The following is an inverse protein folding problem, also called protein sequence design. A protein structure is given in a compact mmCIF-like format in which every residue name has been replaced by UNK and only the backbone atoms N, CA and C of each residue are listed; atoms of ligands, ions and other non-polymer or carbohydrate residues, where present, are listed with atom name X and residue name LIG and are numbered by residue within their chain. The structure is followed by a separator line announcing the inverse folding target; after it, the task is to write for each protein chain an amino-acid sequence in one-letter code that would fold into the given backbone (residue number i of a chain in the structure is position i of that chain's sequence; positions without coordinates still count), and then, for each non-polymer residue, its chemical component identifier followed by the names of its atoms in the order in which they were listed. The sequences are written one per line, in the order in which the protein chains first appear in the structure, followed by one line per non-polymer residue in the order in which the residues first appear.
data_IF_097285529870
#
_entry.id   IF_097285529870
#
_cell.length_a   1.000
_cell.length_b   1.000
_cell.length_c   1.000
_cell.angle_alpha   90.00
_cell.angle_beta   90.00
_cell.angle_gamma   90.00
#
_symmetry.space_group_name_H-M   'P 1'
#
loop_
_entity.id
_entity.type
_entity.pdbx_description
1 polymer ?
#
# COMPACT_ATOMS: atom_id res chain seq x y z
N UNK A 1 -6.91 -42.70 -46.73
CA UNK A 1 -7.03 -42.23 -45.56
C UNK A 1 -6.39 -40.76 -45.45
N UNK A 2 -6.38 -39.48 -45.69
CA UNK A 2 -5.36 -38.65 -45.65
C UNK A 2 -5.52 -38.14 -43.79
N UNK A 3 -4.25 -37.95 -43.48
CA UNK A 3 -4.06 -37.39 -42.26
C UNK A 3 -5.32 -35.65 -41.94
N UNK A 4 -5.59 -36.20 -41.05
CA UNK A 4 -6.48 -34.79 -40.44
C UNK A 4 -5.50 -34.06 -40.14
N UNK A 5 -5.73 -32.37 -40.84
CA UNK A 5 -4.77 -31.41 -40.99
C UNK A 5 -5.58 -30.47 -40.09
N UNK A 6 -5.75 -30.62 -38.45
CA UNK A 6 -6.34 -30.20 -38.05
C UNK A 6 -4.92 -28.94 -37.17
N UNK A 7 -4.53 -27.07 -37.64
CA UNK A 7 -3.75 -26.90 -37.11
C UNK A 7 -3.56 -26.83 -35.61
N UNK A 8 -2.06 -26.70 -35.19
CA UNK A 8 -2.07 -27.28 -33.80
C UNK A 8 -2.72 -25.16 -32.95
N UNK A 9 -3.06 -26.33 -31.66
CA UNK A 9 -3.83 -25.10 -31.00
C UNK A 9 -3.12 -24.26 -30.27
N UNK A 10 -3.14 -22.53 -31.12
CA UNK A 10 -2.06 -21.37 -30.79
C UNK A 10 -2.57 -20.83 -29.54
N UNK A 11 -2.38 -21.98 -28.39
CA UNK A 11 -2.73 -21.36 -26.95
C UNK A 11 -1.46 -20.43 -27.10
N UNK A 12 -1.95 -19.28 -27.48
CA UNK A 12 -0.32 -18.33 -27.41
C UNK A 12 -0.21 -18.05 -25.88
N UNK A 13 1.27 -17.86 -25.41
CA UNK A 13 1.93 -17.17 -23.97
C UNK A 13 0.81 -15.82 -24.02
N UNK A 14 0.35 -15.89 -22.62
CA UNK A 14 -0.42 -14.61 -22.68
C UNK A 14 0.41 -13.46 -21.74
N UNK A 15 0.53 -12.69 -22.32
CA UNK A 15 1.19 -11.60 -21.03
C UNK A 15 0.19 -10.76 -20.99
N UNK A 16 0.84 -10.65 -19.03
CA UNK A 16 -0.60 -10.21 -17.77
C UNK A 16 0.07 -8.65 -17.49
N UNK A 17 -0.48 -7.44 -17.34
CA UNK A 17 -0.40 -6.39 -16.83
C UNK A 17 -1.21 -6.07 -16.00
N UNK A 18 -1.46 -5.16 -14.93
CA UNK A 18 -2.37 -4.51 -13.87
C UNK A 18 -2.47 -3.19 -14.81
N UNK A 19 -3.28 -2.40 -14.85
CA UNK A 19 -3.80 -1.32 -14.79
C UNK A 19 -5.29 -0.77 -14.10
N UNK A 20 -4.61 0.06 -13.27
CA UNK A 20 -5.30 0.43 -12.30
C UNK A 20 -5.58 -0.49 -11.29
N UNK A 21 -4.96 -1.62 -10.40
CA UNK A 21 -5.15 -2.82 -10.38
C UNK A 21 -5.93 -3.80 -10.64
N UNK A 22 -6.21 -3.24 -11.91
CA UNK A 22 -6.88 -4.49 -12.47
C UNK A 22 -6.38 -5.43 -13.51
N UNK A 23 -6.09 -6.50 -13.41
CA UNK A 23 -5.43 -7.76 -14.37
C UNK A 23 -6.18 -7.34 -15.62
N UNK A 24 -5.02 -7.44 -16.46
CA UNK A 24 -5.59 -7.81 -17.77
C UNK A 24 -4.91 -8.59 -18.76
N UNK A 25 -4.89 -9.36 -19.83
CA UNK A 25 -4.05 -10.22 -20.84
C UNK A 25 -4.07 -9.67 -22.27
N UNK A 26 -2.94 -9.68 -23.05
CA UNK A 26 -2.50 -9.59 -24.00
C UNK A 26 -1.77 -10.90 -25.20
N UNK A 27 -2.18 -11.01 -26.02
CA UNK A 27 -1.33 -12.23 -26.76
C UNK A 27 0.11 -11.27 -27.42
N UNK A 28 -0.14 -9.98 -27.26
CA UNK A 28 1.28 -9.32 -27.77
C UNK A 28 2.05 -9.31 -26.53
N UNK A 29 3.61 -9.22 -26.57
CA UNK A 29 4.05 -8.97 -25.70
C UNK A 29 5.10 -7.53 -25.50
N UNK A 30 4.20 -6.68 -26.97
CA UNK A 30 4.99 -5.40 -26.81
C UNK A 30 3.19 -4.81 -27.51
N UNK A 31 3.00 -3.68 -26.40
CA UNK A 31 1.59 -3.01 -26.12
C UNK A 31 2.46 -1.29 -26.43
N UNK A 32 1.58 -0.57 -27.35
CA UNK A 32 1.52 1.35 -27.16
C UNK A 32 0.68 1.39 -25.92
N UNK A 33 0.75 2.61 -25.65
CA UNK A 33 0.46 3.47 -24.41
C UNK A 33 -1.27 3.38 -24.77
N UNK A 34 -1.35 3.34 -25.85
CA UNK A 34 -3.12 3.68 -26.72
C UNK A 34 -3.53 1.99 -26.65
N UNK A 35 -2.43 0.95 -26.94
CA UNK A 35 -3.23 -0.28 -26.61
C UNK A 35 -3.08 -0.74 -25.08
N UNK A 36 -2.56 0.00 -24.39
CA UNK A 36 -2.98 -0.47 -22.88
C UNK A 36 -4.19 0.58 -22.16
N UNK A 37 -4.27 1.77 -22.91
CA UNK A 37 -5.22 2.40 -22.28
C UNK A 37 -6.85 1.81 -22.74
N UNK A 38 -6.76 1.34 -23.89
CA UNK A 38 -7.56 0.96 -25.17
C UNK A 38 -8.22 -0.39 -24.10
N UNK A 39 -7.72 -1.51 -23.96
CA UNK A 39 -7.70 -2.69 -23.28
C UNK A 39 -8.31 -2.21 -22.06
N UNK A 40 -8.35 -0.99 -21.35
CA UNK A 40 -8.75 -1.07 -20.26
C UNK A 40 -9.56 -0.20 -20.12
N UNK A 41 -10.49 -0.09 -21.42
CA UNK A 41 -11.53 0.81 -21.48
C UNK A 41 -11.60 2.47 -21.58
N UNK A 42 -9.97 3.27 -21.31
CA UNK A 42 -10.13 4.24 -21.33
C UNK A 42 -10.31 5.07 -22.78
N UNK A 43 -11.09 5.42 -23.30
CA UNK A 43 -11.45 5.72 -24.75
C UNK A 43 -12.18 7.02 -24.62
N UNK A 44 -11.97 8.13 -25.18
CA UNK A 44 -10.80 8.19 -26.29
C UNK A 44 -9.38 8.39 -25.25
N UNK A 45 -7.99 7.34 -25.80
CA UNK A 45 -7.01 7.44 -25.18
C UNK A 45 -5.97 8.68 -24.83
N UNK A 46 -6.72 10.07 -26.07
CA UNK A 46 -6.11 11.03 -25.64
C UNK A 46 -6.55 11.61 -24.45
N UNK A 47 -7.58 11.46 -24.16
CA UNK A 47 -7.89 11.88 -23.05
C UNK A 47 -7.58 11.65 -21.31
N UNK A 48 -6.41 10.92 -21.70
CA UNK A 48 -5.68 10.04 -20.81
C UNK A 48 -4.47 10.22 -20.56
N UNK A 49 -3.66 10.28 -19.47
CA UNK A 49 -2.25 10.06 -19.06
C UNK A 49 -2.21 8.26 -18.39
N UNK A 50 -1.42 7.90 -19.15
CA UNK A 50 -0.76 6.76 -18.37
C UNK A 50 0.72 6.42 -18.21
N UNK A 51 0.67 6.04 -16.45
CA UNK A 51 1.54 6.16 -16.07
C UNK A 51 2.07 4.55 -15.74
N UNK A 52 3.31 4.24 -16.29
CA UNK A 52 3.95 3.17 -16.13
C UNK A 52 4.32 3.33 -14.93
N UNK A 53 4.34 2.08 -13.87
CA UNK A 53 5.46 1.80 -12.56
C UNK A 53 6.58 0.79 -12.73
N UNK A 54 7.84 1.58 -12.22
CA UNK A 54 9.13 0.63 -12.47
C UNK A 54 9.71 0.63 -11.22
N UNK A 55 10.53 -0.05 -11.19
CA UNK A 55 11.66 -0.07 -10.00
C UNK A 55 12.91 0.34 -10.69
N UNK A 56 12.89 1.97 -10.18
CA UNK A 56 12.93 2.77 -9.27
C UNK A 56 11.86 3.60 -9.33
N UNK A 57 10.81 4.13 -9.89
CA UNK A 57 10.00 4.89 -9.91
C UNK A 57 8.43 5.25 -10.35
N UNK A 58 7.97 5.79 -11.22
CA UNK A 58 7.30 5.87 -12.43
C UNK A 58 7.44 7.02 -13.12
N UNK A 59 7.36 6.80 -14.64
CA UNK A 59 7.14 7.74 -15.87
C UNK A 59 5.90 7.32 -16.57
N UNK A 60 5.41 8.77 -17.26
CA UNK A 60 4.40 8.46 -18.07
C UNK A 60 4.81 7.75 -19.49
N UNK A 61 4.15 7.27 -19.94
CA UNK A 61 3.87 6.38 -21.20
C UNK A 61 3.09 7.49 -22.20
N UNK A 62 4.17 7.74 -23.81
CA UNK A 62 3.17 8.36 -24.45
C UNK A 62 2.32 7.21 -25.32
N UNK A 63 1.42 7.67 -26.12
CA UNK A 63 0.14 7.50 -26.84
C UNK A 63 0.54 6.07 -27.48
N UNK A 64 1.86 6.43 -28.11
CA UNK A 64 2.67 5.30 -29.35
C UNK A 64 4.18 4.77 -28.59
N UNK A 65 3.83 5.26 -27.79
CA UNK A 65 5.22 4.45 -27.18
C UNK A 65 4.96 3.08 -26.67
N UNK A 66 6.16 2.32 -26.94
CA UNK A 66 5.84 0.72 -27.07
C UNK A 66 6.55 0.36 -25.20
N UNK A 67 5.51 -0.58 -24.93
CA UNK A 67 5.83 -1.00 -23.64
C UNK A 67 6.13 -2.35 -23.96
N UNK A 68 7.39 -2.84 -22.88
CA UNK A 68 7.45 -4.82 -22.92
C UNK A 68 6.72 -5.43 -21.66
N UNK A 69 6.43 -5.96 -22.14
CA UNK A 69 5.36 -6.66 -21.03
C UNK A 69 6.55 -7.93 -20.42
N UNK A 70 7.50 -8.45 -21.08
CA UNK A 70 8.36 -9.45 -21.03
C UNK A 70 9.34 -9.54 -19.55
N UNK A 71 9.42 -8.20 -20.04
CA UNK A 71 10.33 -7.75 -18.74
C UNK A 71 9.60 -7.66 -17.21
N UNK A 72 9.91 -8.15 -16.05
CA UNK A 72 9.67 -8.63 -14.72
C UNK A 72 9.53 -6.89 -14.23
N UNK A 73 8.25 -6.88 -13.69
CA UNK A 73 8.58 -5.58 -12.63
C UNK A 73 8.15 -4.13 -13.19
N UNK A 74 7.65 -4.42 -14.88
CA UNK A 74 7.17 -3.56 -15.95
C UNK A 74 5.73 -3.40 -16.53
N UNK A 75 5.14 -4.29 -15.89
CA UNK A 75 3.33 -4.40 -15.93
C UNK A 75 2.50 -4.04 -15.47
N UNK A 76 2.90 -2.89 -14.10
CA UNK A 76 1.80 -2.05 -13.65
C UNK A 76 1.97 -0.84 -13.97
N UNK A 77 0.31 0.07 -14.59
CA UNK A 77 0.14 0.82 -15.15
C UNK A 77 -0.83 1.63 -14.20
N UNK A 78 -0.95 3.04 -14.48
CA UNK A 78 -2.45 3.19 -14.15
C UNK A 78 -2.75 4.80 -15.30
N UNK A 79 -4.15 4.81 -15.09
CA UNK A 79 -4.61 5.40 -16.35
C UNK A 79 -5.34 7.03 -15.28
N UNK A 80 -5.38 8.02 -15.73
CA UNK A 80 -6.06 9.10 -15.30
C UNK A 80 -6.89 9.84 -16.52
N UNK A 81 -7.77 10.12 -16.34
CA UNK A 81 -8.59 11.24 -17.22
C UNK A 81 -8.06 12.48 -16.85
N UNK A 82 -6.97 13.21 -17.17
CA UNK A 82 -6.10 14.39 -16.56
C UNK A 82 -5.17 14.47 -18.18
N UNK A 83 -4.62 15.60 -18.53
CA UNK A 83 -4.04 15.87 -19.45
C UNK A 83 -2.42 17.00 -18.70
N UNK A 84 -2.17 16.39 -17.45
CA UNK A 84 -1.55 17.32 -16.45
C UNK A 84 -0.67 15.53 -15.78
N UNK A 85 0.22 16.15 -15.51
CA UNK A 85 1.68 15.11 -15.03
C UNK A 85 1.91 16.03 -13.51
N UNK A 86 1.85 15.55 -12.66
CA UNK A 86 2.26 16.03 -10.57
C UNK A 86 3.80 14.81 -11.18
N UNK A 87 5.20 15.91 -10.98
CA UNK A 87 6.42 15.10 -10.42
C UNK A 87 6.31 15.00 -8.58
N UNK A 88 7.01 13.94 -8.01
CA UNK A 88 7.33 14.03 -6.72
C UNK A 88 8.23 13.20 -6.68
N UNK A 89 9.15 12.91 -5.18
CA UNK A 89 10.02 11.89 -4.90
C UNK A 89 9.67 11.41 -3.66
N UNK A 90 10.14 9.67 -3.53
CA UNK A 90 9.96 9.15 -2.43
C UNK A 90 11.25 8.66 -2.02
N UNK A 91 12.12 8.98 -1.04
CA UNK A 91 12.96 8.53 -0.93
C UNK A 91 14.17 9.09 -1.46
N UNK A 92 14.31 9.97 -2.13
CA UNK A 92 14.96 10.38 -3.47
C UNK A 92 14.66 10.08 -4.58
N UNK A 93 14.20 8.94 -4.81
CA UNK A 93 13.60 8.32 -6.20
C UNK A 93 12.15 9.33 -6.60
N UNK A 94 12.40 9.71 -8.04
CA UNK A 94 11.45 10.27 -8.95
C UNK A 94 10.54 9.60 -9.16
N UNK A 95 9.42 10.31 -8.92
CA UNK A 95 7.87 9.53 -9.80
C UNK A 95 6.83 10.35 -10.42
N UNK A 96 6.35 9.95 -11.68
CA UNK A 96 5.19 10.98 -11.94
C UNK A 96 3.68 10.65 -11.54
N UNK A 97 2.51 11.50 -11.59
CA UNK A 97 1.69 10.82 -11.37
C UNK A 97 0.58 11.37 -11.86
N UNK A 98 -0.50 10.56 -12.42
CA UNK A 98 -1.56 11.71 -13.00
C UNK A 98 -2.49 12.30 -12.66
N UNK A 99 -2.45 12.42 -11.34
CA UNK A 99 -3.72 13.23 -10.65
C UNK A 99 -3.24 13.95 -9.34
N UNK A 100 -3.67 15.01 -9.21
CA UNK A 100 -3.09 16.02 -7.99
C UNK A 100 -2.99 15.67 -6.63
N UNK A 101 -3.88 14.80 -6.86
CA UNK A 101 -3.63 14.30 -5.13
C UNK A 101 -2.64 12.62 -5.07
N UNK A 102 -2.51 12.05 -4.50
CA UNK A 102 -2.15 10.67 -4.06
C UNK A 102 -2.37 10.32 -2.75
N UNK A 103 -3.41 9.27 -2.70
CA UNK A 103 -3.08 8.43 -1.42
C UNK A 103 -1.91 7.76 -0.92
N UNK A 104 -2.17 7.08 0.51
CA UNK A 104 -1.44 6.34 1.19
C UNK A 104 -1.33 4.93 0.65
N UNK A 105 -2.80 4.72 0.36
CA UNK A 105 -2.57 3.18 -0.49
C UNK A 105 -1.83 3.52 -1.90
N UNK A 106 -1.69 4.43 -2.46
CA UNK A 106 -1.80 4.22 -3.88
C UNK A 106 -0.03 4.40 -3.93
N UNK A 107 0.39 5.52 -2.92
CA UNK A 107 2.60 5.85 -2.46
C UNK A 107 2.57 3.99 -1.86
N UNK A 108 2.15 3.52 -1.58
CA UNK A 108 2.42 2.23 -1.07
C UNK A 108 2.82 1.10 -2.18
N UNK A 109 1.26 1.06 -3.10
CA UNK A 109 1.24 0.39 -4.13
C UNK A 109 2.24 0.81 -5.27
N UNK A 110 2.85 1.91 -5.57
CA UNK A 110 3.37 2.13 -6.69
C UNK A 110 5.36 2.21 -5.96
N UNK A 111 5.17 2.09 -4.63
CA UNK A 111 6.97 2.38 -4.23
C UNK A 111 7.13 1.07 -3.47
N UNK A 112 5.96 -0.02 -3.14
CA UNK A 112 6.89 -1.31 -2.78
C UNK A 112 6.73 -1.15 -0.91
N UNK A 113 6.56 0.19 -0.67
CA UNK A 113 6.89 0.57 1.12
C UNK A 113 5.75 -0.60 1.72
N UNK A 114 7.12 -1.38 2.63
CA UNK A 114 6.24 -2.13 4.11
C UNK A 114 5.26 -1.38 4.89
N UNK A 115 4.36 -2.23 5.37
CA UNK A 115 3.52 -1.46 6.20
C UNK A 115 4.29 -0.91 8.11
N UNK A 116 5.23 -1.06 8.10
CA UNK A 116 5.89 -0.59 9.01
C UNK A 116 6.46 0.47 8.99
N UNK A 117 6.11 1.10 7.69
CA UNK A 117 6.56 2.44 7.14
C UNK A 117 5.85 3.69 7.57
N UNK A 118 5.47 4.54 7.45
CA UNK A 118 4.87 5.62 7.30
C UNK A 118 4.88 6.75 6.20
N UNK A 119 4.16 7.46 5.37
CA UNK A 119 5.31 7.93 4.35
C UNK A 119 4.48 9.59 4.71
N UNK A 120 5.54 10.35 4.39
CA UNK A 120 5.74 11.79 5.57
C UNK A 120 5.88 12.78 4.37
N UNK A 121 5.20 13.65 4.13
CA UNK A 121 5.22 15.22 3.21
C UNK A 121 6.02 16.01 3.35
N UNK A 122 7.66 16.38 2.93
CA UNK A 122 8.14 16.88 3.67
C UNK A 122 7.59 18.77 3.10
N UNK A 123 6.99 19.38 4.51
CA UNK A 123 6.89 21.15 4.24
C UNK A 123 7.70 22.05 4.50
N UNK A 124 8.22 22.85 3.94
CA UNK A 124 9.26 23.94 4.20
C UNK A 124 9.18 24.74 5.43
N UNK A 125 7.90 25.11 4.93
CA UNK A 125 7.84 26.30 6.63
C UNK A 125 6.30 26.27 7.37
N UNK A 126 5.94 24.63 7.35
CA UNK A 126 5.17 24.15 8.00
C UNK A 126 5.80 22.56 8.16
N UNK A 127 4.99 22.31 9.87
CA UNK A 127 5.48 20.89 10.19
C UNK A 127 5.52 19.44 8.89
N UNK A 128 5.67 19.00 8.77
CA UNK A 128 5.83 17.80 8.17
C UNK A 128 4.43 16.87 8.38
N UNK A 129 3.94 16.80 7.12
CA UNK A 129 2.57 15.97 7.28
C UNK A 129 2.53 14.83 7.61
N UNK A 130 2.07 13.70 8.42
CA UNK A 130 2.05 12.29 7.87
C UNK A 130 1.07 12.01 7.42
N UNK A 131 1.07 11.06 6.06
CA UNK A 131 -0.27 10.61 5.23
C UNK A 131 -0.46 9.54 6.33
N UNK A 132 -1.68 9.20 6.90
CA UNK A 132 -2.01 8.42 7.26
C UNK A 132 -2.99 7.69 6.59
N UNK A 133 -3.63 5.88 6.56
CA UNK A 133 -4.08 5.14 6.53
C UNK A 133 -5.53 5.89 5.87
N UNK A 134 -5.88 6.25 4.68
CA UNK A 134 -7.88 7.32 4.10
C UNK A 134 -7.07 8.20 3.60
N UNK A 135 -5.86 8.84 3.88
CA UNK A 135 -5.21 10.14 3.99
C UNK A 135 -4.67 10.30 2.47
N UNK A 136 -4.65 11.63 2.07
CA UNK A 136 -3.69 11.89 0.05
C UNK A 136 -3.00 12.99 0.40
N UNK A 137 -1.54 12.92 0.07
CA UNK A 137 -0.97 14.07 -0.25
C UNK A 137 -1.48 15.14 -1.58
N UNK A 138 -1.42 16.62 -1.69
CA UNK A 138 -1.28 17.06 -2.64
C UNK A 138 -0.39 17.33 -3.51
N UNK A 139 0.02 16.94 -4.74
CA UNK A 139 1.24 17.04 -5.51
C UNK A 139 1.42 18.78 -6.08
N UNK A 140 0.46 18.97 -5.86
CA UNK A 140 0.62 20.85 -7.11
C UNK A 140 0.76 22.05 -6.10
N UNK A 141 0.84 21.89 -4.96
CA UNK A 141 1.02 22.93 -4.16
C UNK A 141 2.54 23.74 -4.23
N UNK A 142 3.62 22.90 -4.71
CA UNK A 142 5.11 23.46 -4.50
C UNK A 142 5.81 23.09 -5.89
N UNK A 143 5.32 22.25 -6.96
CA UNK A 143 6.16 21.84 -7.90
C UNK A 143 6.68 20.59 -7.99
N UNK A 144 7.83 19.74 -7.42
CA UNK A 144 7.98 18.75 -6.83
C UNK A 144 7.83 18.39 -5.21
N UNK A 145 6.68 17.81 -5.26
CA UNK A 145 6.82 17.80 -3.78
C UNK A 145 7.79 15.90 -2.91
N UNK A 146 8.04 16.26 -1.86
CA UNK A 146 9.11 15.35 -1.70
C UNK A 146 8.15 14.64 -0.23
N UNK A 147 8.24 13.45 -0.57
CA UNK A 147 7.79 12.11 0.32
C UNK A 147 9.09 11.40 0.88
N UNK A 148 9.07 11.26 2.02
CA UNK A 148 10.06 10.22 2.94
C UNK A 148 9.37 9.40 3.41
N UNK A 149 9.86 7.92 3.56
CA UNK A 149 9.17 6.62 4.43
C UNK A 149 9.71 6.84 5.66
N UNK A 150 9.20 6.48 6.78
CA UNK A 150 9.78 6.92 8.28
C UNK A 150 9.54 5.72 8.73
N UNK A 151 9.68 4.70 10.35
CA UNK A 151 9.33 3.76 11.06
C UNK A 151 7.95 4.67 11.48
N UNK A 152 6.76 3.53 11.65
CA UNK A 152 5.45 4.11 11.80
C UNK A 152 5.44 4.15 13.14
N UNK A 153 5.32 5.02 14.02
CA UNK A 153 5.02 4.80 15.50
C UNK A 153 3.70 5.27 15.59
N UNK A 154 3.17 4.03 16.27
CA UNK A 154 1.37 4.54 16.84
C UNK A 154 1.04 4.44 18.42
N UNK A 155 0.66 5.85 18.72
CA UNK A 155 0.15 5.94 20.25
C UNK A 155 -0.83 5.06 20.50
N UNK A 156 -0.77 4.05 21.52
CA UNK A 156 -1.71 3.12 21.85
C UNK A 156 -2.16 3.61 23.49
N UNK A 157 -3.76 3.14 23.60
CA UNK A 157 -3.80 3.27 25.45
C UNK A 157 -3.92 1.65 25.91
N UNK A 158 -2.83 1.64 26.89
CA UNK A 158 -2.98 -0.14 27.89
C UNK A 158 -3.64 0.64 28.86
N UNK A 159 -4.45 0.00 29.63
CA UNK A 159 -4.80 -0.17 31.20
C UNK A 159 -4.93 1.44 31.36
N UNK A 160 -5.96 1.98 30.32
CA UNK A 160 -6.15 3.62 30.13
C UNK A 160 -4.47 4.84 30.27
N UNK A 161 -3.38 4.23 30.16
CA UNK A 161 -2.10 4.66 29.84
C UNK A 161 -1.68 4.78 28.19
N UNK A 162 -1.65 6.27 27.83
CA UNK A 162 -0.83 6.23 26.56
C UNK A 162 0.45 5.49 26.77
N UNK A 163 0.61 4.61 25.65
CA UNK A 163 1.85 4.02 24.99
C UNK A 163 2.20 4.31 23.72
N UNK A 164 3.25 4.46 23.77
CA UNK A 164 4.37 4.53 22.38
C UNK A 164 4.56 3.19 22.17
N UNK A 165 4.72 3.08 20.40
CA UNK A 165 5.18 1.66 20.31
C UNK A 165 5.18 1.64 18.59
N UNK A 166 6.79 0.93 18.00
CA UNK A 166 6.74 1.22 16.49
C UNK A 166 6.43 0.20 16.25
N UNK A 167 5.45 0.65 14.74
CA UNK A 167 5.04 -0.20 13.65
C UNK A 167 3.50 -0.10 14.03
N UNK A 168 3.10 -1.04 12.79
CA UNK A 168 1.16 -1.36 12.87
C UNK A 168 0.78 -1.96 13.29
N UNK A 169 1.17 -2.96 14.08
CA UNK A 169 0.90 -4.20 14.88
C UNK A 169 1.72 -4.58 16.28
N UNK A 170 0.52 -4.63 17.05
CA UNK A 170 1.47 -5.46 18.16
C UNK A 170 0.96 -7.19 18.50
N UNK A 171 1.71 -7.88 19.22
CA UNK A 171 1.32 -8.85 19.91
C UNK A 171 1.11 -9.03 21.11
N UNK A 172 0.42 -10.06 21.64
CA UNK A 172 -0.35 -10.84 23.23
C UNK A 172 0.89 -9.90 23.80
N UNK A 173 2.31 -10.50 23.52
CA UNK A 173 3.44 -10.62 24.57
C UNK A 173 3.62 -9.10 24.71
N UNK A 174 4.11 -8.15 23.55
CA UNK A 174 4.26 -6.86 23.60
C UNK A 174 3.11 -6.33 24.46
N UNK A 175 1.94 -6.41 24.55
CA UNK A 175 0.88 -5.85 25.36
C UNK A 175 1.16 -6.17 26.81
N UNK A 176 1.43 -7.49 26.94
CA UNK A 176 1.78 -7.61 28.38
C UNK A 176 3.04 -7.16 29.14
N UNK A 177 3.98 -6.90 28.09
CA UNK A 177 4.61 -6.25 28.95
C UNK A 177 4.54 -4.78 28.63
N UNK A 178 4.33 -4.28 28.10
CA UNK A 178 3.48 -2.66 28.52
C UNK A 178 2.83 -2.44 29.65
N UNK A 179 1.66 -3.61 29.64
CA UNK A 179 0.99 -3.42 30.70
C UNK A 179 1.21 -3.53 32.10
N UNK A 180 2.16 -4.37 32.64
CA UNK A 180 2.90 -5.13 33.57
C UNK A 180 4.40 -4.92 33.47
N UNK A 181 5.05 -4.14 34.52
CA UNK A 181 6.66 -4.03 35.02
C UNK A 181 7.49 -5.28 35.01
N UNK A 182 6.44 -6.18 35.77
CA UNK A 182 7.02 -7.40 36.32
C UNK A 182 5.58 -8.41 36.41
N UNK A 183 5.86 -8.82 33.83
CA UNK A 183 4.62 -9.48 34.24
C UNK A 183 4.28 -11.00 35.04
N UNK A 184 2.82 -10.88 35.72
CA UNK A 184 2.94 -12.27 36.38
C UNK A 184 2.98 -13.55 35.90
N UNK A 185 3.82 -14.62 36.38
CA UNK A 185 4.15 -15.64 36.07
C UNK A 185 3.57 -16.96 36.69
N UNK A 186 3.14 -18.15 36.27
CA UNK A 186 2.23 -19.72 36.99
C UNK A 186 1.64 -20.25 36.27
N UNK A 187 1.49 -21.35 36.70
CA UNK A 187 0.42 -22.35 36.07
C UNK A 187 -1.06 -21.58 36.40
N UNK A 188 -1.20 -20.93 37.30
CA UNK A 188 -2.72 -20.75 37.35
C UNK A 188 -2.80 -19.58 36.96
N UNK A 189 -1.48 -18.77 36.66
CA UNK A 189 -2.26 -17.43 35.82
C UNK A 189 -2.89 -17.25 34.32
N UNK A 190 -4.24 -16.22 34.47
CA UNK A 190 -4.40 -16.04 33.10
C UNK A 190 -4.39 -14.84 32.99
N UNK A 191 -3.70 -15.10 31.65
CA UNK A 191 -3.84 -12.82 31.36
C UNK A 191 -4.90 -12.63 29.99
N UNK A 192 -6.04 -11.96 30.45
CA UNK A 192 -6.98 -11.75 29.08
C UNK A 192 -6.38 -10.46 28.28
N UNK A 193 -6.53 -10.40 27.02
CA UNK A 193 -6.25 -8.72 26.70
C UNK A 193 -7.30 -8.38 25.67
N UNK A 194 -8.16 -7.58 25.87
CA UNK A 194 -9.31 -6.96 24.90
C UNK A 194 -8.94 -5.71 24.65
N UNK A 195 -9.66 -5.85 23.40
CA UNK A 195 -9.40 -4.44 22.99
C UNK A 195 -10.37 -3.28 22.43
N UNK A 196 -10.33 -2.23 21.83
CA UNK A 196 -11.64 -1.51 21.23
C UNK A 196 -11.14 -0.26 20.34
N UNK A 197 -11.52 -0.05 19.58
CA UNK A 197 -11.32 1.93 18.96
C UNK A 197 -10.16 1.36 17.86
N UNK A 198 -10.38 -0.36 17.25
CA UNK A 198 -9.19 -0.69 16.63
C UNK A 198 -10.00 -0.51 14.81
N UNK A 199 -8.90 -0.41 13.88
CA UNK A 199 -8.87 -0.11 12.53
C UNK A 199 -10.14 -0.72 12.11
N UNK A 200 -10.95 -0.71 11.16
CA UNK A 200 -12.01 -1.26 10.50
C UNK A 200 -11.88 -2.82 10.32
N UNK A 201 -10.71 -3.00 10.14
CA UNK A 201 -10.50 -4.55 9.85
C UNK A 201 -10.65 -5.39 11.14
N UNK A 202 -10.39 -5.29 12.50
CA UNK A 202 -9.90 -5.27 13.39
C UNK A 202 -10.71 -4.04 14.73
N UNK A 203 -12.28 -3.80 14.43
CA UNK A 203 -12.58 -2.69 15.52
C UNK A 203 -12.43 -2.59 17.39
N UNK A 204 -13.00 -4.26 17.46
CA UNK A 204 -12.86 -4.96 18.82
C UNK A 204 -12.71 -6.44 18.52
N UNK A 205 -12.07 -6.41 19.64
CA UNK A 205 -12.28 -8.24 20.09
C UNK A 205 -11.37 -8.86 20.88
N UNK A 206 -10.79 -9.88 21.15
CA UNK A 206 -9.78 -10.32 22.75
C UNK A 206 -8.55 -10.76 21.82
N UNK A 207 -7.61 -11.08 22.50
CA UNK A 207 -6.31 -11.61 22.06
C UNK A 207 -6.02 -12.72 22.51
N UNK A 208 -5.11 -13.94 22.22
CA UNK A 208 -5.14 -14.71 22.55
C UNK A 208 -3.16 -15.27 22.34
N UNK A 209 -2.52 -15.51 23.60
CA UNK A 209 -1.30 -15.69 23.51
C UNK A 209 -0.33 -16.14 22.23
N UNK A 210 0.45 -15.91 20.89
CA UNK A 210 0.87 -15.86 19.96
C UNK A 210 0.24 -14.92 19.25
N UNK A 211 -0.77 -14.57 19.19
CA UNK A 211 -1.45 -13.32 18.19
C UNK A 211 -1.27 -11.92 17.99
N UNK A 212 -1.32 -11.48 17.32
CA UNK A 212 -1.24 -10.24 16.93
C UNK A 212 -2.22 -9.67 16.18
N UNK A 213 -2.44 -8.20 16.03
CA UNK A 213 -2.98 -7.74 15.45
C UNK A 213 -3.00 -6.06 15.24
N UNK A 214 -3.65 -5.73 13.81
CA UNK A 214 -3.39 -3.94 14.03
C UNK A 214 -3.95 -3.05 14.36
N UNK A 215 -2.72 -2.10 14.43
CA UNK A 215 -3.34 -1.32 15.50
C UNK A 215 -3.15 0.06 14.99
N UNK A 216 -4.26 0.81 15.59
CA UNK A 216 -4.26 2.76 14.61
C UNK A 216 -4.11 3.39 16.04
N UNK A 217 -3.68 4.94 15.93
CA UNK A 217 -3.72 5.78 17.15
C UNK A 217 -5.18 5.60 17.97
N UNK A 218 -4.62 5.98 19.38
CA UNK A 218 -5.54 6.12 20.26
C UNK A 218 -6.45 4.47 20.33
N UNK A 219 -6.10 3.19 20.02
CA UNK A 219 -6.25 2.10 19.90
C UNK A 219 -6.84 1.92 21.76
N UNK A 220 -7.93 1.13 22.19
CA UNK A 220 -7.76 1.05 23.56
C UNK A 220 -7.27 -0.68 23.84
N UNK A 221 -6.68 -0.86 24.55
CA UNK A 221 -6.04 -1.97 25.15
C UNK A 221 -6.73 -2.58 27.04
N UNK A 222 -7.03 -3.54 27.54
CA UNK A 222 -7.67 -3.84 28.67
C UNK A 222 -6.91 -4.85 29.26
N UNK A 223 -5.45 -4.92 29.89
CA UNK A 223 -4.99 -6.23 29.85
C UNK A 223 -4.92 -6.91 31.46
N UNK A 224 -5.71 -7.68 31.86
CA UNK A 224 -5.94 -8.11 33.20
C UNK A 224 -5.31 -9.66 33.42
N UNK A 225 -4.71 -9.17 34.47
CA UNK A 225 -4.65 -10.93 34.99
C UNK A 225 -5.32 -11.44 36.01
N UNK A 226 -5.09 -12.48 35.88
CA UNK A 226 -6.61 -13.46 36.78
C UNK A 226 -5.47 -14.78 37.58
N UNK A 227 -5.14 -14.88 38.60
CA UNK A 227 -4.97 -16.06 39.10
C UNK A 227 -6.22 -17.08 39.96
N UNK A 228 -6.13 -18.36 38.80
CA UNK A 228 -6.83 -19.00 38.96
C UNK A 228 -6.84 -20.17 40.28
N UNK A 229 -7.13 -19.62 41.85
CA UNK A 229 -6.56 -20.91 42.39
C UNK A 229 -7.95 -21.63 42.83
#
# INVERSE_FOLDING_TARGET
MPPDGSPPDRSGTKYMFFLNNIRHQSADPQLTGRDVLGQGGFNPATDHVLIQVTAPGSHSVGLDERVDLTEEGRETFWAFASDRIFTFTVDERGYEWGARTISEAELRSITGAPEEKDFVLERGDEPDLVIDEGESADLGERGTERIRTVRATTVIIVNAEEKRVEGKRISFEALVKLAFENPPTGPNILITIDYGDGPPANPKGSMKPGESVKIKNRMSFDVTATDRS
#
